data_IF_232797773738
#
_entry.id   IF_232797773738
#
_cell.length_a   1.000
_cell.length_b   1.000
_cell.length_c   1.000
_cell.angle_alpha   90.00
_cell.angle_beta   90.00
_cell.angle_gamma   90.00
#
_symmetry.space_group_name_H-M   'P 1'
#
loop_
_entity.id
_entity.type
_entity.pdbx_description
1 polymer ?
#
# COMPACT_ATOMS: atom_id res chain seq x y z
N UNK A 1 -2.18 -4.83 28.17
CA UNK A 1 -1.03 -5.26 28.42
C UNK A 1 -0.57 -4.08 29.19
N UNK A 2 0.30 -3.98 30.09
CA UNK A 2 1.10 -2.93 30.18
C UNK A 2 3.11 -3.48 29.89
N UNK A 3 3.67 -2.66 29.65
CA UNK A 3 4.99 -3.02 29.39
C UNK A 3 6.09 -1.79 29.74
N UNK A 4 7.02 -2.66 29.62
CA UNK A 4 8.10 -1.32 30.30
C UNK A 4 9.37 -1.66 29.28
N UNK A 5 9.78 -0.62 28.16
CA UNK A 5 10.74 -0.79 27.77
C UNK A 5 11.91 0.23 28.20
N UNK A 6 13.37 -0.41 28.15
CA UNK A 6 14.62 0.43 28.56
C UNK A 6 15.50 0.60 27.24
N UNK A 7 16.23 1.93 27.48
CA UNK A 7 17.31 1.77 25.60
C UNK A 7 16.67 2.42 24.56
N UNK A 8 17.92 2.98 24.13
CA UNK A 8 17.79 3.39 22.76
C UNK A 8 18.60 2.83 21.84
N UNK A 9 18.52 2.32 20.53
CA UNK A 9 17.12 2.27 19.69
C UNK A 9 16.34 0.98 20.56
N UNK A 10 14.76 1.53 20.37
CA UNK A 10 14.12 0.02 21.21
C UNK A 10 13.91 -0.81 19.89
N UNK A 11 13.91 -0.40 18.68
CA UNK A 11 13.83 -1.56 17.76
C UNK A 11 12.65 -1.81 17.22
N UNK A 12 11.90 -1.20 16.84
CA UNK A 12 10.75 -1.01 16.80
C UNK A 12 10.17 0.01 15.29
N UNK A 13 8.86 -0.13 14.62
CA UNK A 13 8.54 0.78 14.00
C UNK A 13 6.82 0.44 14.42
N UNK A 14 6.88 1.86 13.86
CA UNK A 14 4.85 2.38 14.41
C UNK A 14 4.34 3.10 12.73
N UNK A 15 2.93 3.04 12.85
CA UNK A 15 2.37 3.98 11.93
C UNK A 15 1.17 4.26 12.82
N UNK A 16 0.58 4.89 11.86
CA UNK A 16 -0.93 5.91 12.55
C UNK A 16 -0.66 6.95 12.39
N UNK A 17 -1.68 7.55 13.58
CA UNK A 17 -1.80 8.86 14.08
C UNK A 17 -3.06 9.56 13.51
N UNK A 18 -3.69 10.22 14.55
CA UNK A 18 -4.81 11.03 14.39
C UNK A 18 -5.14 12.32 12.96
N UNK A 19 -3.73 12.54 12.69
CA UNK A 19 -3.75 13.12 11.55
C UNK A 19 -4.54 11.81 9.99
N UNK A 20 -4.53 10.60 10.33
CA UNK A 20 -4.54 9.56 9.54
C UNK A 20 -6.17 8.92 10.22
N UNK A 21 -6.25 9.59 10.83
CA UNK A 21 -7.63 8.84 11.68
C UNK A 21 -7.44 7.82 12.42
N UNK A 22 -6.45 6.99 12.46
CA UNK A 22 -6.02 6.22 12.80
C UNK A 22 -4.77 6.16 14.19
N UNK A 23 -5.61 5.05 15.31
CA UNK A 23 -4.17 5.03 16.40
C UNK A 23 -3.45 4.89 16.23
N UNK A 24 -2.01 4.36 16.99
CA UNK A 24 -0.97 4.16 16.83
C UNK A 24 -0.49 2.33 16.85
N UNK A 25 0.03 2.04 16.21
CA UNK A 25 -0.13 0.56 15.77
C UNK A 25 1.62 0.43 15.56
N UNK A 26 2.41 -1.11 15.77
CA UNK A 26 3.63 -1.83 16.05
C UNK A 26 3.19 -2.54 14.60
N UNK A 27 4.15 -2.16 13.66
CA UNK A 27 4.15 -2.50 12.17
C UNK A 27 5.44 -3.46 12.16
N UNK A 28 6.35 -3.10 13.46
CA UNK A 28 7.68 -4.49 13.38
C UNK A 28 8.37 -4.24 14.32
N UNK A 29 9.17 -5.04 14.65
CA UNK A 29 9.87 -5.71 15.93
C UNK A 29 11.13 -5.88 15.48
N UNK A 30 12.39 -5.61 15.87
CA UNK A 30 13.66 -5.71 15.06
C UNK A 30 13.67 -7.12 15.99
N UNK A 31 14.65 -7.81 15.85
CA UNK A 31 15.32 -9.57 16.11
C UNK A 31 16.11 -9.21 17.27
N UNK A 32 15.95 -9.40 18.66
CA UNK A 32 16.99 -8.98 19.71
C UNK A 32 16.77 -7.81 20.33
N UNK A 33 15.79 -7.08 20.00
CA UNK A 33 15.48 -5.40 20.30
C UNK A 33 14.73 -5.39 21.47
N UNK A 34 15.33 -4.49 22.40
CA UNK A 34 14.63 -4.59 23.74
C UNK A 34 12.86 -4.39 23.37
N UNK A 35 12.32 -3.70 22.19
CA UNK A 35 10.95 -3.75 22.07
C UNK A 35 10.13 -5.28 21.95
N UNK A 36 11.50 -6.57 21.70
CA UNK A 36 10.94 -8.06 21.36
C UNK A 36 11.40 -8.16 23.14
N UNK A 37 12.15 -8.26 23.51
CA UNK A 37 12.51 -8.64 25.03
C UNK A 37 11.65 -8.37 25.79
N UNK A 38 11.03 -7.61 25.78
CA UNK A 38 9.69 -6.54 26.37
C UNK A 38 8.24 -7.14 26.01
N UNK A 39 8.44 -8.02 24.75
CA UNK A 39 7.23 -9.21 24.67
C UNK A 39 6.20 -7.98 23.01
N UNK A 40 6.82 -6.70 22.37
CA UNK A 40 5.87 -6.41 21.98
C UNK A 40 5.67 -6.97 20.35
N UNK A 41 4.62 -6.67 19.70
CA UNK A 41 4.51 -7.79 18.63
C UNK A 41 3.99 -7.25 17.72
N UNK A 42 4.17 -7.32 16.65
CA UNK A 42 3.60 -6.68 15.17
C UNK A 42 2.27 -6.91 15.03
N UNK A 43 1.13 -5.56 15.28
CA UNK A 43 -0.03 -5.78 15.29
C UNK A 43 -0.63 -4.92 16.42
N UNK A 44 0.01 -4.79 17.82
CA UNK A 44 -0.02 -4.19 18.93
C UNK A 44 -0.35 -2.62 18.70
N UNK A 45 -1.73 -2.26 19.38
CA UNK A 45 -1.66 -0.51 19.57
C UNK A 45 -1.35 -0.01 20.62
N UNK A 46 -0.87 0.93 20.62
CA UNK A 46 -0.23 1.81 22.17
C UNK A 46 -1.38 2.68 21.94
N UNK A 47 -2.22 2.28 23.28
CA UNK A 47 -3.29 2.79 23.51
C UNK A 47 -3.08 4.68 24.85
N UNK A 48 -1.56 3.66 24.92
CA UNK A 48 -1.13 4.97 26.14
C UNK A 48 1.02 4.88 26.03
N UNK A 49 1.56 6.00 26.31
CA UNK A 49 2.78 6.01 26.40
C UNK A 49 3.22 6.67 27.90
N UNK A 50 3.57 6.31 29.20
CA UNK A 50 4.18 7.22 29.82
C UNK A 50 3.39 7.90 30.48
N UNK A 51 1.42 7.73 30.84
CA UNK A 51 1.05 8.60 31.12
C UNK A 51 0.13 9.54 30.00
N UNK A 52 0.91 9.60 28.83
CA UNK A 52 0.23 10.17 27.78
C UNK A 52 -0.41 9.38 26.77
N UNK A 53 -1.38 9.80 26.46
CA UNK A 53 -2.68 9.34 26.01
C UNK A 53 -2.12 9.24 24.39
N UNK A 54 -2.35 7.77 23.48
CA UNK A 54 -2.18 7.64 22.41
C UNK A 54 -2.95 7.47 21.56
N UNK A 55 -4.61 7.69 21.84
CA UNK A 55 -5.46 7.37 21.14
C UNK A 55 -5.78 8.62 20.16
N UNK A 56 -5.19 9.94 20.39
CA UNK A 56 -5.40 11.03 19.40
C UNK A 56 -4.37 11.66 19.39
N UNK A 57 -3.23 11.26 19.63
CA UNK A 57 -1.70 11.20 19.38
C UNK A 57 -1.56 11.41 17.75
N UNK A 58 -0.56 12.62 17.02
CA UNK A 58 -0.31 12.56 15.64
C UNK A 58 0.96 11.60 15.91
N UNK A 59 1.28 11.28 14.34
CA UNK A 59 2.11 10.10 14.15
C UNK A 59 3.41 11.07 14.68
N UNK A 60 3.88 12.25 14.31
CA UNK A 60 5.39 12.89 14.66
C UNK A 60 5.58 13.05 16.39
N UNK A 61 4.55 13.66 17.11
CA UNK A 61 4.48 13.16 18.29
C UNK A 61 4.71 12.62 19.09
N UNK A 62 3.76 11.55 18.10
CA UNK A 62 4.09 9.42 18.92
C UNK A 62 5.90 8.93 18.67
N UNK A 63 6.05 9.15 17.59
CA UNK A 63 7.71 9.33 17.06
C UNK A 63 8.49 9.67 18.22
N UNK A 64 8.32 11.45 18.36
CA UNK A 64 9.20 12.00 19.85
C UNK A 64 8.86 11.47 20.96
N UNK A 65 7.79 11.34 21.33
CA UNK A 65 7.56 10.23 22.62
C UNK A 65 8.53 9.08 22.80
N UNK A 66 8.45 8.26 22.04
CA UNK A 66 8.71 7.10 22.04
C UNK A 66 10.80 7.20 21.16
N UNK A 67 11.39 8.20 20.96
CA UNK A 67 12.71 8.02 20.19
C UNK A 67 12.94 8.96 21.52
N UNK A 68 12.82 9.82 22.73
CA UNK A 68 13.24 10.43 23.21
C UNK A 68 13.29 10.13 25.01
N UNK A 69 12.32 9.25 25.31
CA UNK A 69 11.99 8.81 26.23
C UNK A 69 12.94 7.85 26.93
N UNK A 70 13.70 7.86 27.82
CA UNK A 70 14.41 6.73 28.17
C UNK A 70 13.93 5.91 29.31
N UNK A 71 12.60 6.05 29.18
CA UNK A 71 11.78 4.27 30.00
C UNK A 71 10.34 4.33 29.36
N UNK A 72 10.11 3.83 28.74
CA UNK A 72 8.57 3.49 28.14
C UNK A 72 7.77 2.90 28.77
N UNK A 73 6.89 3.75 29.51
CA UNK A 73 5.94 2.63 30.34
C UNK A 73 4.66 2.28 29.16
N UNK A 74 4.24 1.17 28.62
CA UNK A 74 3.28 1.33 27.39
C UNK A 74 1.99 0.42 28.08
N UNK A 75 1.04 0.93 27.85
CA UNK A 75 -0.37 0.22 28.04
C UNK A 75 -0.98 -0.28 26.01
N UNK A 76 -1.04 -1.41 26.11
CA UNK A 76 -1.19 -2.00 24.60
C UNK A 76 -2.41 -2.80 25.19
N UNK A 77 -3.10 -2.64 23.36
CA UNK A 77 -4.04 -3.72 23.09
C UNK A 77 -3.44 -4.70 21.96
N UNK A 78 -3.57 -6.13 22.26
CA UNK A 78 -3.36 -6.67 20.82
C UNK A 78 -4.61 -6.89 20.14
N UNK A 79 -4.29 -6.47 19.19
CA UNK A 79 -5.29 -6.49 17.98
C UNK A 79 -4.98 -7.66 16.65
N UNK A 80 -4.00 -8.25 16.68
CA UNK A 80 -3.33 -9.40 15.77
C UNK A 80 -3.39 -8.76 14.46
N UNK A 81 -4.29 -7.85 14.25
CA UNK A 81 -3.94 -7.45 12.78
C UNK A 81 -4.28 -5.88 12.46
N UNK A 82 -3.17 -5.25 11.40
CA UNK A 82 -2.67 -4.00 11.64
C UNK A 82 -4.18 -3.47 11.02
N UNK A 83 -4.92 -2.27 11.67
CA UNK A 83 -6.08 -1.77 10.39
C UNK A 83 -5.63 -0.78 9.67
N UNK A 84 -5.99 -0.35 8.59
CA UNK A 84 -5.69 -0.03 7.31
C UNK A 84 -6.55 1.62 8.25
N UNK A 85 -5.77 2.55 7.42
CA UNK A 85 -6.07 4.00 8.24
C UNK A 85 -7.60 4.43 7.94
N UNK A 86 -7.84 5.34 9.19
CA UNK A 86 -9.55 5.03 9.10
C UNK A 86 -9.91 6.22 8.08
N UNK A 87 -9.25 7.04 7.22
CA UNK A 87 -10.34 7.65 6.20
C UNK A 87 -10.85 6.01 5.18
N UNK A 88 -11.02 5.03 5.99
CA UNK A 88 -11.87 3.57 5.70
C UNK A 88 -12.56 3.26 7.10
N UNK A 89 -13.16 3.85 7.39
CA UNK A 89 -14.48 3.67 8.58
C UNK A 89 -15.92 3.57 7.87
N UNK A 90 -16.19 2.36 7.10
CA UNK A 90 -17.68 1.60 7.71
C UNK A 90 -17.29 -0.05 7.25
N UNK A 91 -17.47 -0.85 7.94
CA UNK A 91 -17.66 -2.02 8.48
C UNK A 91 -16.30 -2.73 8.93
N UNK A 92 -16.03 -2.58 10.22
CA UNK A 92 -15.96 -3.81 10.67
C UNK A 92 -17.48 -4.44 11.69
N UNK A 93 -18.11 -5.18 11.06
CA UNK A 93 -18.61 -6.40 11.68
C UNK A 93 -18.66 -7.59 10.95
N UNK A 94 -18.20 -8.92 10.95
CA UNK A 94 -18.46 -10.35 9.72
C UNK A 94 -18.18 -9.92 8.86
N UNK A 95 -17.17 -11.76 8.60
CA UNK A 95 -16.65 -11.57 6.96
C UNK A 95 -17.95 -12.14 6.43
N UNK A 96 -18.25 -11.20 5.25
CA UNK A 96 -18.91 -11.58 4.18
C UNK A 96 -17.99 -12.03 3.12
N UNK A 97 -18.29 -13.02 2.60
CA UNK A 97 -18.47 -13.69 0.90
C UNK A 97 -17.41 -12.13 0.38
N UNK A 98 -16.45 -12.91 -0.06
CA UNK A 98 -15.78 -11.67 -1.47
C UNK A 98 -15.82 -10.61 -2.10
N UNK A 99 -17.59 -10.45 -2.56
CA UNK A 99 -17.85 -9.24 -3.25
C UNK A 99 -18.57 -8.41 -2.47
N UNK A 100 -18.63 -8.59 -1.16
CA UNK A 100 -19.75 -7.58 -0.48
C UNK A 100 -18.37 -6.19 -0.23
N UNK A 101 -17.58 -6.58 0.19
CA UNK A 101 -16.55 -5.45 0.93
C UNK A 101 -16.12 -4.51 -0.14
N UNK A 102 -15.54 -5.64 -1.23
CA UNK A 102 -15.20 -4.90 -2.23
C UNK A 102 -15.55 -3.74 -3.27
N UNK A 103 -17.17 -4.01 -3.12
CA UNK A 103 -18.79 -3.18 -3.76
C UNK A 103 -18.43 -2.16 -2.78
N UNK A 104 -18.39 -2.21 -1.20
CA UNK A 104 -18.45 -1.80 -0.13
C UNK A 104 -17.46 -0.64 -0.66
N UNK A 105 -15.96 -1.00 -0.97
CA UNK A 105 -15.30 -0.16 -0.68
C UNK A 105 -15.16 0.93 -2.09
N UNK A 106 -15.58 0.48 -3.33
CA UNK A 106 -15.65 0.74 -4.23
C UNK A 106 -17.08 1.93 -4.50
N UNK A 107 -17.95 1.74 -3.77
CA UNK A 107 -19.35 2.78 -2.87
C UNK A 107 -18.53 4.13 -2.32
N UNK A 108 -18.20 3.63 -1.28
CA UNK A 108 -17.61 4.45 -0.54
C UNK A 108 -16.61 5.82 -1.15
N UNK A 109 -15.64 4.88 -2.00
CA UNK A 109 -14.31 5.87 -2.91
C UNK A 109 -15.57 6.64 -4.19
N UNK A 110 -16.21 6.07 -4.62
CA UNK A 110 -16.97 6.54 -5.75
C UNK A 110 -17.47 7.93 -5.31
N UNK A 111 -18.29 7.77 -4.25
CA UNK A 111 -18.62 9.00 -4.13
C UNK A 111 -17.75 9.92 -3.49
N UNK A 112 -16.71 9.86 -3.04
CA UNK A 112 -15.75 11.00 -2.89
C UNK A 112 -15.22 11.67 -4.32
N UNK A 113 -15.08 10.80 -5.61
CA UNK A 113 -14.48 11.47 -6.31
C UNK A 113 -15.64 11.22 -7.57
N UNK A 114 -16.22 11.32 -7.65
CA UNK A 114 -17.93 10.97 -8.53
C UNK A 114 -19.04 11.86 -8.25
N UNK A 115 -19.72 12.66 -9.00
CA UNK A 115 -20.78 13.00 -8.83
C UNK A 115 -21.71 12.03 -8.54
N UNK A 116 -22.70 12.36 -7.62
CA UNK A 116 -23.79 11.48 -7.18
C UNK A 116 -24.76 10.55 -8.55
N UNK A 117 -24.78 11.35 -9.72
CA UNK A 117 -24.94 10.51 -11.05
C UNK A 117 -24.25 9.91 -11.60
N UNK A 118 -22.54 9.74 -11.75
CA UNK A 118 -21.54 9.37 -11.68
C UNK A 118 -21.16 7.62 -11.00
N UNK A 119 -21.23 8.40 -9.96
CA UNK A 119 -21.77 7.57 -8.48
C UNK A 119 -22.76 6.31 -8.76
N UNK A 120 -23.86 6.65 -8.80
CA UNK A 120 -25.16 5.58 -9.70
C UNK A 120 -25.23 5.21 -10.46
N UNK A 121 -24.79 5.49 -11.43
CA UNK A 121 -24.21 4.90 -13.04
C UNK A 121 -22.73 3.73 -12.53
N UNK A 122 -21.58 4.17 -12.02
CA UNK A 122 -20.94 3.37 -11.95
C UNK A 122 -21.24 2.13 -11.18
N UNK A 123 -22.31 2.45 -9.95
CA UNK A 123 -22.09 1.40 -9.22
C UNK A 123 -23.62 0.44 -9.93
N UNK A 124 -24.22 1.12 -10.23
CA UNK A 124 -25.00 0.26 -11.02
C UNK A 124 -24.67 -0.70 -12.69
N UNK A 125 -24.02 -0.11 -13.27
CA UNK A 125 -23.16 -1.14 -13.99
C UNK A 125 -22.36 -2.33 -13.33
N UNK A 126 -21.50 -1.99 -12.04
CA UNK A 126 -20.54 -3.33 -11.55
C UNK A 126 -21.38 -4.40 -11.39
N UNK A 127 -22.46 -4.07 -10.51
CA UNK A 127 -23.49 -4.75 -9.98
C UNK A 127 -24.02 -5.41 -10.53
N UNK A 128 -24.55 -5.09 -11.82
CA UNK A 128 -25.26 -5.97 -13.08
C UNK A 128 -24.34 -7.06 -13.69
N UNK A 129 -22.93 -6.32 -13.98
CA UNK A 129 -22.01 -7.20 -14.39
C UNK A 129 -21.27 -8.82 -13.55
N UNK A 130 -21.15 -7.99 -11.98
CA UNK A 130 -21.18 -9.04 -10.99
C UNK A 130 -22.21 -9.80 -11.16
N UNK A 131 -23.17 -9.52 -11.25
CA UNK A 131 -24.46 -10.66 -11.47
C UNK A 131 -24.74 -11.22 -12.70
N UNK A 132 -23.59 -11.39 -13.82
CA UNK A 132 -23.75 -11.99 -14.99
C UNK A 132 -24.73 -10.88 -15.87
N UNK A 133 -25.33 -10.39 -15.50
CA UNK A 133 -26.56 -9.47 -16.33
C UNK A 133 -25.58 -8.60 -17.44
N UNK A 134 -24.90 -8.30 -17.40
CA UNK A 134 -24.21 -7.72 -18.01
C UNK A 134 -22.50 -7.83 -18.90
N UNK A 135 -21.98 -7.72 -19.61
CA UNK A 135 -20.93 -7.75 -20.26
C UNK A 135 -19.84 -6.99 -20.09
N UNK A 136 -18.42 -7.30 -19.70
CA UNK A 136 -17.52 -6.41 -19.81
C UNK A 136 -17.48 -5.49 -20.58
N UNK A 137 -18.00 -5.44 -21.93
CA UNK A 137 -17.74 -4.03 -22.56
C UNK A 137 -18.25 -2.88 -21.79
N UNK A 138 -19.18 -3.12 -21.19
CA UNK A 138 -20.24 -2.42 -20.98
C UNK A 138 -19.35 -1.39 -19.31
N UNK A 139 -18.70 -2.43 -18.53
CA UNK A 139 -18.26 -1.66 -17.63
C UNK A 139 -17.31 -1.14 -17.92
N UNK A 140 -16.07 -1.45 -19.26
CA UNK A 140 -15.20 -0.54 -19.68
C UNK A 140 -15.60 0.82 -20.45
N UNK A 141 -16.82 0.87 -20.93
CA UNK A 141 -17.17 2.03 -22.01
C UNK A 141 -17.56 2.82 -20.51
N UNK A 142 -18.19 2.40 -19.23
CA UNK A 142 -19.12 3.36 -18.28
C UNK A 142 -17.44 3.61 -17.33
N UNK A 143 -16.47 2.54 -17.24
CA UNK A 143 -15.45 3.42 -16.38
C UNK A 143 -14.62 4.17 -17.02
N UNK A 144 -14.12 3.86 -18.49
CA UNK A 144 -13.45 4.46 -19.47
C UNK A 144 -14.10 6.24 -18.98
N UNK A 145 -15.51 6.25 -19.58
CA UNK A 145 -15.90 7.69 -19.66
C UNK A 145 -15.94 8.43 -18.21
N UNK A 146 -16.33 7.66 -17.04
CA UNK A 146 -16.77 8.12 -15.59
C UNK A 146 -14.98 8.37 -15.02
N UNK A 147 -13.67 7.74 -15.41
CA UNK A 147 -12.65 7.31 -14.43
C UNK A 147 -11.25 7.69 -15.41
N UNK A 148 -11.60 8.61 -16.19
CA UNK A 148 -10.35 9.07 -17.08
C UNK A 148 -9.19 10.32 -16.29
N UNK A 149 -9.71 10.34 -15.23
CA UNK A 149 -8.92 11.62 -14.63
C UNK A 149 -7.73 11.00 -13.61
N UNK A 150 -6.47 11.27 -13.43
CA UNK A 150 -5.42 10.76 -12.38
C UNK A 150 -5.83 10.58 -11.13
N UNK A 151 -6.80 11.20 -10.63
CA UNK A 151 -7.45 11.31 -9.18
C UNK A 151 -8.56 10.16 -9.21
N UNK A 152 -8.92 9.22 -10.12
CA UNK A 152 -9.92 8.52 -10.14
C UNK A 152 -8.88 6.59 -10.40
N UNK A 153 -7.97 7.47 -10.29
CA UNK A 153 -6.94 6.36 -10.97
C UNK A 153 -7.18 4.93 -9.41
N UNK A 154 -6.96 5.60 -8.48
CA UNK A 154 -7.10 4.68 -7.05
C UNK A 154 -8.56 4.07 -7.03
N UNK A 155 -9.85 4.34 -7.81
CA UNK A 155 -11.05 3.87 -8.12
C UNK A 155 -11.13 2.61 -8.55
N UNK A 156 -10.43 2.88 -10.21
CA UNK A 156 -9.95 2.12 -11.08
C UNK A 156 -9.31 0.59 -10.38
N UNK A 157 -8.07 0.71 -9.50
CA UNK A 157 -7.68 -0.60 -9.13
C UNK A 157 -8.94 -1.44 -8.25
N UNK A 158 -9.51 -0.57 -7.80
CA UNK A 158 -10.79 -1.10 -6.85
C UNK A 158 -11.45 -1.79 -8.10
N UNK A 159 -12.30 -1.25 -8.89
CA UNK A 159 -12.99 -1.42 -9.82
C UNK A 159 -12.12 -2.60 -10.07
N UNK A 160 -11.27 -2.55 -10.59
CA UNK A 160 -10.24 -4.44 -10.88
C UNK A 160 -10.47 -5.29 -10.28
N UNK A 161 -10.59 -5.37 -9.20
CA UNK A 161 -11.02 -6.32 -8.33
C UNK A 161 -12.09 -7.02 -7.89
N UNK A 162 -13.09 -6.56 -8.66
CA UNK A 162 -14.29 -6.90 -8.79
C UNK A 162 -14.93 -7.31 -10.29
N UNK A 163 -13.82 -7.20 -11.08
CA UNK A 163 -13.86 -8.19 -12.79
C UNK A 163 -13.49 -9.05 -12.46
N UNK A 164 -13.99 -10.30 -13.28
CA UNK A 164 -13.46 -11.85 -13.41
C UNK A 164 -12.61 -11.86 -13.94
N UNK A 165 -12.15 -13.15 -13.34
CA UNK A 165 -10.60 -13.21 -13.73
C UNK A 165 -10.36 -13.47 -15.28
N UNK A 166 -11.77 -13.82 -15.80
CA UNK A 166 -11.37 -14.65 -17.17
C UNK A 166 -11.58 -12.73 -18.00
N UNK A 167 -12.09 -11.48 -17.44
CA UNK A 167 -12.01 -10.36 -17.70
C UNK A 167 -10.91 -9.44 -17.91
N UNK A 168 -10.16 -10.09 -16.65
CA UNK A 168 -8.80 -9.34 -16.07
C UNK A 168 -8.07 -8.31 -17.52
N UNK A 169 -7.92 -9.12 -18.29
CA UNK A 169 -7.12 -9.17 -19.68
C UNK A 169 -7.34 -7.59 -19.86
N UNK A 170 -8.91 -8.21 -20.25
CA UNK A 170 -9.57 -6.89 -21.55
C UNK A 170 -9.05 -5.90 -20.79
N UNK A 171 -9.79 -5.99 -19.10
CA UNK A 171 -9.91 -4.69 -18.71
C UNK A 171 -8.74 -3.37 -18.07
N UNK A 172 -7.27 -4.26 -17.88
CA UNK A 172 -6.41 -4.03 -17.82
C UNK A 172 -6.14 -3.05 -19.69
N UNK A 173 -5.76 -3.86 -20.40
CA UNK A 173 -5.76 -3.15 -21.78
C UNK A 173 -6.41 -2.07 -22.03
N UNK A 174 -7.37 -1.93 -21.28
CA UNK A 174 -8.74 -0.95 -21.48
C UNK A 174 -8.43 0.16 -21.35
N UNK A 175 -7.79 0.38 -19.43
CA UNK A 175 -7.95 1.18 -19.11
C UNK A 175 -6.18 1.48 -18.44
N UNK A 176 -5.72 0.76 -18.62
CA UNK A 176 -3.71 1.16 -18.70
C UNK A 176 -3.08 0.29 -20.10
N UNK A 177 -3.60 1.44 -21.22
CA UNK A 177 -2.54 1.04 -22.26
C UNK A 177 -1.36 1.08 -21.93
N UNK A 178 -0.62 -0.48 -22.82
CA UNK A 178 0.95 -0.25 -22.21
C UNK A 178 1.23 0.91 -23.16
N UNK A 179 2.38 1.75 -23.26
CA UNK A 179 2.87 2.63 -23.94
C UNK A 179 3.89 1.88 -25.14
N UNK A 180 3.15 0.74 -25.71
CA UNK A 180 3.94 0.33 -26.77
C UNK A 180 4.20 0.89 -28.21
N UNK A 181 4.93 1.60 -27.77
CA UNK A 181 5.42 2.11 -29.37
C UNK A 181 6.25 1.19 -29.61
N UNK A 182 5.62 0.83 -31.16
CA UNK A 182 6.57 -0.23 -31.81
C UNK A 182 7.60 0.54 -32.30
N UNK A 183 9.24 -0.21 -31.75
CA UNK A 183 10.03 -0.11 -32.34
C UNK A 183 10.44 -1.62 -32.78
N UNK A 184 10.19 -1.40 -34.07
CA UNK A 184 10.06 -2.96 -34.91
C UNK A 184 11.68 -2.62 -35.43
N UNK A 185 12.01 -3.71 -34.17
CA UNK A 185 13.76 -4.11 -34.91
C UNK A 185 13.82 -5.65 -35.47
N UNK A 186 13.62 -5.20 -36.89
CA UNK A 186 14.01 -5.98 -37.51
C UNK A 186 15.31 -7.41 -36.90
N UNK A 187 15.03 -8.44 -36.91
CA UNK A 187 16.63 -9.40 -37.34
C UNK A 187 16.89 -9.00 -38.41
N UNK A 188 18.28 -8.34 -38.61
CA UNK A 188 19.42 -8.75 -39.36
C UNK A 188 20.53 -8.94 -38.89
N UNK A 189 21.34 -10.31 -38.98
CA UNK A 189 22.00 -10.83 -38.56
C UNK A 189 23.15 -9.95 -39.80
N UNK A 190 24.57 -9.08 -38.89
CA UNK A 190 25.70 -8.43 -39.67
C UNK A 190 26.61 -8.88 -38.84
N UNK A 191 28.06 -9.42 -39.25
CA UNK A 191 29.01 -9.84 -38.56
C UNK A 191 30.00 -8.51 -38.60
N UNK A 192 30.44 -8.69 -36.91
CA UNK A 192 31.87 -7.66 -36.87
C UNK A 192 32.86 -7.72 -37.59
N UNK A 193 33.71 -7.25 -38.35
CA UNK A 193 35.02 -7.64 -38.75
C UNK A 193 36.09 -7.21 -37.23
N UNK A 194 37.13 -7.45 -37.59
CA UNK A 194 38.36 -7.64 -36.54
C UNK A 194 39.03 -6.14 -36.73
N UNK A 195 40.23 -6.11 -36.01
CA UNK A 195 41.47 -5.18 -35.99
C UNK A 195 41.27 -3.96 -35.41
N UNK A 196 42.10 -2.92 -34.76
CA UNK A 196 43.52 -3.32 -34.46
C UNK A 196 43.55 -2.06 -33.00
N UNK A 197 44.30 -2.88 -32.01
CA UNK A 197 45.68 -2.68 -31.78
C UNK A 197 45.55 -0.99 -30.56
N UNK A 198 45.55 -0.82 -29.35
CA UNK A 198 46.91 0.44 -28.82
C UNK A 198 47.33 -0.50 -27.78
N UNK A 199 48.12 -0.79 -27.69
CA UNK A 199 49.60 -1.50 -26.40
C UNK A 199 49.91 -0.21 -25.60
N UNK A 200 50.55 -0.99 -24.54
CA UNK A 200 51.57 0.38 -23.25
C UNK A 200 50.87 0.88 -21.98
N UNK A 201 50.87 0.53 -20.75
CA UNK A 201 52.04 -0.40 -20.37
C UNK A 201 52.16 -0.30 -18.63
N UNK A 202 52.26 -1.70 -18.09
CA UNK A 202 52.44 -1.46 -16.59
C UNK A 202 54.27 -2.13 -16.66
N UNK A 203 54.89 -1.75 -16.02
CA UNK A 203 55.71 -1.52 -14.73
C UNK A 203 56.76 -0.98 -14.17
N UNK A 204 56.88 -0.86 -12.81
CA UNK A 204 57.94 -0.41 -12.38
C UNK A 204 57.34 0.53 -10.90
N UNK A 205 57.28 0.75 -9.64
CA UNK A 205 58.45 -0.07 -8.68
C UNK A 205 58.25 -0.89 -7.29
N UNK A 206 57.96 -1.77 -6.82
CA UNK A 206 58.19 -2.13 -5.70
C UNK A 206 59.71 -2.38 -4.88
N UNK A 207 59.44 -1.49 -3.53
CA UNK A 207 60.67 -2.14 -2.76
C UNK A 207 61.98 -0.45 -2.78
N UNK A 208 62.29 -0.12 -1.64
CA UNK A 208 62.79 -0.70 -0.32
C UNK A 208 62.49 0.87 0.84
N UNK A 209 62.11 0.68 1.79
CA UNK A 209 62.85 1.17 2.70
C UNK A 209 62.70 2.79 3.27
#
# INVERSE_FOLDING_TARGET
AEVEVLGSPLGLMIRGGSEYGLGIYITGVDKNSAAQKAGLQIGDQILEANNESFLTITHDTAVNIMKYSRKLKLALRRVGKIPYSYHDETTRSAWPTNGDATLTMIDVKSQRVLSPAQHMELKSVIEDYAAGRRPIEDLLFTAKEILISPDKLGLLTEVREVVRLEDQAKFDQAVFPSTSTTTNLHHHHQQFPSTSSFDLDQDKVRRRT
#
